data_IF_704955869560
#
_entry.id   IF_704955869560
#
_cell.length_a   1.000
_cell.length_b   1.000
_cell.length_c   1.000
_cell.angle_alpha   90.00
_cell.angle_beta   90.00
_cell.angle_gamma   90.00
#
_symmetry.space_group_name_H-M   'P 1'
#
loop_
_entity.id
_entity.type
_entity.pdbx_description
1 polymer ?
#
# COMPACT_ATOMS: atom_id res chain seq x y z
N UNK A 1 9.84 0.71 5.69
CA UNK A 1 9.34 1.21 5.21
C UNK A 1 10.27 2.39 5.14
N UNK A 2 11.09 3.30 3.86
CA UNK A 2 12.29 3.73 4.14
C UNK A 2 11.21 5.14 2.71
N UNK A 3 10.36 5.02 2.24
CA UNK A 3 9.81 5.86 1.41
C UNK A 3 9.01 4.76 0.19
N UNK A 4 8.35 5.78 -0.78
CA UNK A 4 7.35 4.89 -2.15
C UNK A 4 7.16 6.17 -2.74
N UNK A 5 6.67 5.67 -4.23
CA UNK A 5 5.78 6.55 -5.16
C UNK A 5 4.58 5.58 -5.58
N UNK A 6 3.52 6.55 -6.03
CA UNK A 6 2.45 6.20 -6.64
C UNK A 6 2.19 7.19 -7.77
N UNK A 7 1.84 6.69 -8.44
CA UNK A 7 1.02 7.04 -10.08
C UNK A 7 -0.46 6.65 -10.50
N UNK A 8 -0.71 8.14 -10.70
CA UNK A 8 -2.32 7.35 -11.01
C UNK A 8 -3.41 8.78 -11.12
N UNK A 9 -5.04 8.55 -10.78
CA UNK A 9 -5.41 9.49 -10.78
C UNK A 9 -5.52 10.63 -9.98
N UNK A 10 -6.54 11.58 -9.83
CA UNK A 10 -6.69 12.32 -8.53
C UNK A 10 -6.44 11.56 -7.16
N UNK A 11 -7.20 11.02 -6.84
CA UNK A 11 -6.72 9.42 -5.68
C UNK A 11 -5.74 9.57 -5.32
N UNK A 12 -4.54 9.44 -5.91
CA UNK A 12 -3.33 8.84 -5.84
C UNK A 12 -2.84 10.04 -5.18
N UNK A 13 -2.91 11.20 -4.84
CA UNK A 13 -2.93 11.80 -4.08
C UNK A 13 -3.12 11.62 -2.52
N UNK A 14 -4.27 10.76 -1.85
CA UNK A 14 -4.74 10.20 -0.90
C UNK A 14 -3.56 9.00 -0.55
N UNK A 15 -3.33 7.92 -1.92
CA UNK A 15 -2.90 7.03 -0.96
C UNK A 15 -1.25 7.12 -0.96
N UNK A 16 -0.19 8.64 -1.46
CA UNK A 16 0.70 9.43 -0.45
C UNK A 16 0.74 9.06 0.17
N UNK A 17 -0.14 9.75 1.02
CA UNK A 17 -0.47 9.98 2.94
C UNK A 17 -0.50 8.80 3.54
N UNK A 18 -1.11 7.81 2.98
CA UNK A 18 -1.17 6.50 3.66
C UNK A 18 0.71 5.96 3.10
N UNK A 19 1.05 5.79 2.48
CA UNK A 19 2.76 5.89 2.33
C UNK A 19 3.17 6.41 3.58
N UNK A 20 3.47 7.71 3.60
CA UNK A 20 3.60 8.69 4.97
C UNK A 20 3.21 8.22 6.55
N UNK A 21 2.49 7.63 6.01
CA UNK A 21 1.56 7.08 7.31
C UNK A 21 2.62 5.34 7.90
N UNK A 22 2.65 4.79 7.34
CA UNK A 22 3.16 3.87 7.27
C UNK A 22 4.96 3.99 7.46
N UNK A 23 5.60 5.31 6.75
CA UNK A 23 7.42 5.19 7.31
C UNK A 23 6.96 5.83 8.76
N UNK A 24 5.90 6.63 9.01
CA UNK A 24 5.56 7.87 10.08
C UNK A 24 5.84 6.30 11.83
N UNK A 25 4.93 5.30 11.57
CA UNK A 25 4.70 4.30 11.81
C UNK A 25 5.84 2.91 12.33
N UNK A 26 7.00 3.30 11.35
CA UNK A 26 7.94 2.56 10.73
C UNK A 26 7.72 0.66 10.45
N UNK A 27 6.55 0.82 9.75
CA UNK A 27 5.89 -0.24 8.93
C UNK A 27 6.78 -1.39 8.23
N UNK A 28 6.75 -2.49 8.73
CA UNK A 28 7.41 -3.34 7.89
C UNK A 28 6.53 -3.60 6.83
N UNK A 29 7.41 -4.54 5.91
CA UNK A 29 7.09 -4.94 4.66
C UNK A 29 5.49 -6.23 4.76
N UNK A 30 6.36 -7.21 6.10
CA UNK A 30 4.95 -7.89 6.31
C UNK A 30 3.67 -7.42 7.18
N UNK A 31 4.42 -6.41 7.65
CA UNK A 31 2.75 -5.89 8.24
C UNK A 31 2.03 -4.79 7.10
N UNK A 32 2.52 -4.24 6.24
CA UNK A 32 2.10 -3.70 4.96
C UNK A 32 1.10 -4.53 3.91
N UNK A 33 1.56 -6.24 3.88
CA UNK A 33 1.34 -6.99 3.24
C UNK A 33 0.05 -7.31 3.58
N UNK A 34 -0.24 -7.24 5.10
CA UNK A 34 -1.60 -7.65 5.99
C UNK A 34 -2.18 -6.73 6.25
N UNK A 35 -2.07 -5.58 6.00
CA UNK A 35 -2.46 -4.06 6.03
C UNK A 35 -4.21 -4.66 6.00
N UNK A 36 -4.63 -4.03 7.12
CA UNK A 36 -6.40 -4.02 6.44
C UNK A 36 -7.53 -2.89 5.83
N UNK A 37 -7.65 -2.97 4.69
CA UNK A 37 -8.29 -1.40 3.99
C UNK A 37 -9.32 -2.15 3.56
N UNK A 38 -10.77 -1.31 4.07
CA UNK A 38 -11.91 -0.95 3.81
C UNK A 38 -11.70 -1.03 2.12
N UNK A 39 -12.96 -2.02 1.57
CA UNK A 39 -12.64 -1.86 -0.21
C UNK A 39 -14.55 -1.94 -0.18
N UNK A 40 -14.60 -0.60 -1.62
CA UNK A 40 -15.72 -0.82 -2.21
C UNK A 40 -15.58 -0.65 -3.67
N UNK A 41 -16.51 -1.47 -4.44
CA UNK A 41 -16.14 -1.33 -6.23
C UNK A 41 -16.37 -0.30 -6.78
N UNK A 42 -16.89 0.80 -6.52
CA UNK A 42 -16.44 2.08 -6.99
C UNK A 42 -16.05 3.37 -6.20
N UNK A 43 -14.80 2.91 -5.09
CA UNK A 43 -13.89 3.80 -4.84
C UNK A 43 -12.74 2.91 -4.72
N UNK A 44 -12.82 1.92 -4.68
CA UNK A 44 -11.41 1.00 -4.44
C UNK A 44 -10.92 0.13 -5.55
N UNK A 45 -10.02 -0.46 -5.40
CA UNK A 45 -9.28 -1.46 -5.68
C UNK A 45 -9.99 -2.35 -5.12
N UNK A 46 -10.15 -3.90 -5.58
CA UNK A 46 -10.72 -5.09 -5.09
C UNK A 46 -9.40 -5.36 -3.86
N UNK A 47 -9.91 -6.05 -2.52
CA UNK A 47 -8.96 -6.36 -1.68
C UNK A 47 -7.58 -7.52 -2.43
N UNK A 48 -7.67 -8.51 -3.22
CA UNK A 48 -7.31 -8.89 -4.20
C UNK A 48 -5.88 -8.52 -5.21
N UNK A 49 -6.76 -7.04 -5.57
CA UNK A 49 -5.74 -6.64 -6.23
C UNK A 49 -5.47 -4.85 -5.31
N UNK A 50 -5.13 -5.13 -4.37
CA UNK A 50 -5.23 -3.64 -3.89
C UNK A 50 -3.73 -3.22 -3.58
N UNK A 51 -3.20 -2.02 -4.66
CA UNK A 51 -2.04 -1.89 -4.68
C UNK A 51 -0.81 -1.98 -3.72
N UNK A 52 -1.17 -1.28 -2.69
CA UNK A 52 -0.74 -1.36 -1.02
C UNK A 52 -0.20 -2.97 -0.79
N UNK A 53 -0.67 -3.22 -0.26
CA UNK A 53 -0.22 -4.85 -0.10
C UNK A 53 0.25 -5.63 -1.12
N UNK A 54 -0.54 -5.71 -2.48
CA UNK A 54 0.60 -6.41 -3.37
C UNK A 54 1.63 -5.98 -3.53
N UNK A 55 2.01 -4.28 -3.49
CA UNK A 55 3.75 -3.57 -3.65
C UNK A 55 4.29 -4.20 -2.37
N UNK A 56 4.04 -4.68 -1.32
CA UNK A 56 4.80 -5.12 -0.11
C UNK A 56 4.92 -6.78 -0.14
N UNK A 57 3.45 -7.44 -0.73
CA UNK A 57 4.19 -8.82 -1.02
C UNK A 57 4.95 -9.52 -1.96
N UNK A 58 5.54 -8.33 -3.21
CA UNK A 58 6.47 -7.75 -4.36
C UNK A 58 7.85 -8.08 -3.40
N UNK A 59 7.89 -6.82 -2.45
CA UNK A 59 8.79 -6.20 -1.83
C UNK A 59 9.47 -7.37 -1.18
N UNK A 60 8.83 -8.56 0.12
CA UNK A 60 8.77 -9.87 0.73
C UNK A 60 9.24 -10.73 -0.33
N UNK A 61 8.96 -10.83 -1.45
CA UNK A 61 9.49 -11.77 -2.33
C UNK A 61 10.71 -11.61 -3.29
N UNK A 62 11.21 -10.42 -3.19
CA UNK A 62 12.86 -10.05 -3.33
C UNK A 62 13.41 -9.90 -2.52
N UNK A 63 13.09 -9.78 -1.25
CA UNK A 63 13.96 -10.29 -0.13
C UNK A 63 14.44 -11.39 0.31
N UNK A 64 13.66 -12.32 -0.33
CA UNK A 64 14.32 -13.89 -0.19
C UNK A 64 14.99 -14.40 -1.43
#
# INVERSE_FOLDING_TARGET
MIGGQVAGGFSSGEMINTIGTCIQARMTADEIATLQVGTHPALTSSPIAYQLPNAAEIAIREMK
#
